data_IF_434280433693
#
_entry.id   IF_434280433693
#
_cell.length_a   1.000
_cell.length_b   1.000
_cell.length_c   1.000
_cell.angle_alpha   90.00
_cell.angle_beta   90.00
_cell.angle_gamma   90.00
#
_symmetry.space_group_name_H-M   'P 1'
#
loop_
_entity.id
_entity.type
_entity.pdbx_description
1 polymer ?
#
# COMPACT_ATOMS: atom_id res chain seq x y z
N UNK A 1 -70.91 68.14 44.64
CA UNK A 1 -71.66 67.06 45.39
C UNK A 1 -72.43 66.61 44.10
N UNK A 2 -72.17 65.15 43.73
CA UNK A 2 -72.98 64.67 42.68
C UNK A 2 -74.80 64.33 42.97
N UNK A 3 -75.13 64.95 44.08
CA UNK A 3 -76.52 64.89 44.04
C UNK A 3 -77.53 66.36 44.14
N UNK A 4 -78.33 66.42 43.63
CA UNK A 4 -79.42 67.91 43.30
C UNK A 4 -80.31 67.49 44.45
N UNK A 5 -79.41 69.27 44.96
CA UNK A 5 -79.90 70.11 46.39
C UNK A 5 -80.89 70.98 45.77
N UNK A 6 -82.49 70.72 45.88
CA UNK A 6 -83.26 71.54 44.90
C UNK A 6 -83.05 73.14 46.00
N UNK A 7 -83.71 74.46 45.18
CA UNK A 7 -83.60 75.77 45.54
C UNK A 7 -84.60 75.63 46.92
N UNK A 8 -85.90 75.00 46.87
CA UNK A 8 -86.92 75.19 47.69
C UNK A 8 -86.04 74.13 49.22
N UNK A 9 -85.19 72.92 49.06
CA UNK A 9 -85.00 72.40 50.24
C UNK A 9 -83.41 73.62 50.69
N UNK A 10 -83.17 73.90 50.31
CA UNK A 10 -81.95 75.39 50.68
C UNK A 10 -83.02 76.17 51.34
N UNK A 11 -83.93 76.27 51.17
CA UNK A 11 -85.03 77.40 52.22
C UNK A 11 -85.51 77.00 53.37
N UNK A 12 -85.53 75.37 53.55
CA UNK A 12 -86.45 74.78 54.06
C UNK A 12 -85.21 73.82 55.35
N UNK A 13 -84.38 74.58 55.66
CA UNK A 13 -82.94 73.81 56.32
C UNK A 13 -83.60 73.14 57.70
N UNK A 14 -83.68 72.13 57.93
CA UNK A 14 -84.09 71.30 58.98
C UNK A 14 -85.50 70.92 59.18
N UNK A 15 -86.25 70.75 57.82
CA UNK A 15 -87.39 70.20 57.70
C UNK A 15 -86.87 68.58 57.94
N UNK A 16 -87.99 67.72 58.61
CA UNK A 16 -87.53 66.59 58.74
C UNK A 16 -86.87 65.48 57.22
N UNK A 17 -87.81 66.11 56.16
CA UNK A 17 -87.75 65.17 54.38
C UNK A 17 -86.49 65.76 54.17
N UNK A 18 -86.07 67.36 54.72
CA UNK A 18 -84.54 68.05 53.52
C UNK A 18 -83.42 67.94 54.46
N UNK A 19 -83.69 67.75 55.82
CA UNK A 19 -82.35 67.62 56.47
C UNK A 19 -81.71 66.12 56.50
N UNK A 20 -82.14 65.01 56.10
CA UNK A 20 -80.87 63.99 55.78
C UNK A 20 -80.31 64.43 54.71
N UNK A 21 -80.71 64.74 53.63
CA UNK A 21 -79.85 65.29 52.33
C UNK A 21 -78.97 66.14 52.59
N UNK A 22 -79.58 67.25 53.37
CA UNK A 22 -78.84 68.59 53.62
C UNK A 22 -77.75 67.95 54.61
N UNK A 23 -77.94 67.14 55.27
CA UNK A 23 -76.44 66.55 56.62
C UNK A 23 -75.94 65.74 55.78
N UNK A 24 -76.31 64.94 54.43
CA UNK A 24 -75.37 63.96 53.69
C UNK A 24 -74.47 64.63 52.98
N UNK A 25 -75.21 65.99 52.20
CA UNK A 25 -74.16 66.99 51.55
C UNK A 25 -73.06 67.82 52.56
N UNK A 26 -73.25 68.11 54.39
CA UNK A 26 -72.78 68.54 54.49
C UNK A 26 -71.37 67.32 55.50
N UNK A 27 -71.65 66.10 55.56
CA UNK A 27 -70.63 65.51 55.18
C UNK A 27 -69.54 64.65 54.34
N UNK A 28 -70.42 64.45 53.62
CA UNK A 28 -69.83 64.82 52.03
C UNK A 28 -68.64 65.97 51.64
N UNK A 29 -68.93 67.16 52.14
CA UNK A 29 -68.07 68.53 51.95
C UNK A 29 -67.05 68.07 53.48
N UNK A 30 -67.26 67.63 54.31
CA UNK A 30 -66.26 66.99 55.29
C UNK A 30 -65.51 66.50 54.61
N UNK A 31 -65.85 65.20 54.33
CA UNK A 31 -65.03 64.47 53.80
C UNK A 31 -64.21 64.79 52.32
N UNK A 32 -64.55 66.07 51.62
CA UNK A 32 -64.06 65.82 50.78
C UNK A 32 -62.57 67.00 51.30
N UNK A 33 -62.92 67.88 52.27
CA UNK A 33 -62.25 68.63 52.68
C UNK A 33 -61.37 68.12 53.88
N UNK A 34 -61.20 66.70 54.35
CA UNK A 34 -59.99 65.69 54.62
C UNK A 34 -59.48 64.72 54.12
N UNK A 35 -60.14 64.79 52.69
CA UNK A 35 -59.74 64.34 51.43
C UNK A 35 -58.74 65.42 50.71
N UNK A 36 -59.03 66.27 50.77
CA UNK A 36 -57.65 67.87 50.25
C UNK A 36 -56.75 67.96 50.94
N UNK A 37 -57.24 68.13 52.85
CA UNK A 37 -55.94 67.95 53.66
C UNK A 37 -55.03 66.68 53.66
N UNK A 38 -55.66 65.41 52.98
CA UNK A 38 -54.70 64.40 53.34
C UNK A 38 -53.72 63.94 51.88
N UNK A 39 -54.58 64.64 50.22
CA UNK A 39 -53.51 64.39 49.77
C UNK A 39 -52.67 65.83 49.21
N UNK A 40 -52.69 66.79 49.76
CA UNK A 40 -52.26 68.48 49.72
C UNK A 40 -51.08 67.61 50.82
N UNK A 41 -51.09 66.56 51.91
CA UNK A 41 -49.99 66.69 52.18
C UNK A 41 -48.81 65.49 51.64
N UNK A 42 -49.74 64.98 50.37
CA UNK A 42 -48.61 63.78 50.08
C UNK A 42 -48.82 64.04 48.50
N UNK A 43 -49.19 65.08 48.20
CA UNK A 43 -48.72 65.41 46.48
C UNK A 43 -47.10 65.69 46.09
N UNK A 44 -46.65 65.99 46.65
CA UNK A 44 -45.08 65.57 46.33
C UNK A 44 -44.46 64.38 45.69
N UNK A 45 -44.69 63.20 46.87
CA UNK A 45 -45.00 61.98 46.55
C UNK A 45 -45.39 61.18 45.29
N UNK A 46 -46.96 62.17 44.97
CA UNK A 46 -47.67 61.79 43.63
C UNK A 46 -47.38 62.42 42.22
N UNK A 47 -46.95 63.27 42.62
CA UNK A 47 -45.96 64.44 41.41
C UNK A 47 -44.56 63.77 41.23
N UNK A 48 -43.46 63.37 42.19
CA UNK A 48 -42.11 62.71 42.18
C UNK A 48 -42.36 61.72 42.86
N UNK A 49 -42.75 60.49 41.99
CA UNK A 49 -42.67 58.95 42.31
C UNK A 49 -41.05 58.61 42.54
N UNK A 50 -40.80 58.13 43.55
CA UNK A 50 -39.15 57.65 43.84
C UNK A 50 -39.02 56.18 42.86
N UNK A 51 -37.43 56.41 42.41
CA UNK A 51 -37.22 55.35 41.58
C UNK A 51 -37.12 54.24 42.04
N UNK A 52 -36.83 53.06 41.98
CA UNK A 52 -36.86 51.54 42.54
C UNK A 52 -35.17 51.48 42.98
N UNK A 53 -34.29 52.15 42.06
CA UNK A 53 -32.85 52.80 42.71
C UNK A 53 -32.14 53.55 43.67
N UNK A 54 -33.66 54.66 44.02
CA UNK A 54 -32.81 55.70 44.75
C UNK A 54 -33.83 55.15 46.25
N UNK A 55 -32.79 54.78 47.68
CA UNK A 55 -33.28 54.13 48.62
C UNK A 55 -33.42 55.24 49.74
N UNK A 56 -32.63 56.21 49.81
CA UNK A 56 -32.23 57.16 50.78
C UNK A 56 -32.15 58.48 50.45
N UNK A 57 -32.14 58.89 48.63
CA UNK A 57 -32.50 60.46 48.17
C UNK A 57 -33.58 60.83 47.57
N UNK A 58 -33.76 62.24 47.71
CA UNK A 58 -35.29 62.99 46.94
C UNK A 58 -34.91 62.36 45.38
N UNK A 59 -36.13 62.84 44.82
CA UNK A 59 -36.18 62.45 43.60
C UNK A 59 -35.44 63.70 42.78
N UNK A 60 -34.53 63.53 41.69
CA UNK A 60 -33.88 64.66 41.35
C UNK A 60 -34.76 65.18 40.30
N UNK A 61 -36.09 65.02 39.99
CA UNK A 61 -37.11 65.42 39.68
C UNK A 61 -37.95 66.76 40.40
N UNK A 62 -37.77 66.36 41.98
CA UNK A 62 -37.85 67.15 42.93
C UNK A 62 -37.40 68.18 43.03
N UNK A 63 -35.82 67.82 43.35
CA UNK A 63 -34.81 68.92 43.70
C UNK A 63 -34.84 69.89 42.40
N UNK A 64 -35.20 69.55 41.35
CA UNK A 64 -34.86 70.33 39.86
C UNK A 64 -36.31 71.46 39.81
N UNK A 65 -37.43 70.86 40.47
CA UNK A 65 -38.66 71.59 40.76
C UNK A 65 -38.81 72.51 41.63
N UNK A 66 -38.52 72.36 42.93
CA UNK A 66 -38.21 73.39 43.38
C UNK A 66 -36.63 74.32 43.32
N UNK A 67 -36.13 74.20 43.05
CA UNK A 67 -34.90 74.92 42.32
C UNK A 67 -35.87 75.83 41.01
N UNK A 68 -36.60 75.03 40.18
CA UNK A 68 -37.33 76.06 39.08
C UNK A 68 -38.14 76.74 39.86
N UNK A 69 -38.96 76.41 40.97
CA UNK A 69 -39.96 77.11 41.69
C UNK A 69 -39.61 78.70 42.48
N UNK A 70 -38.21 77.95 43.12
CA UNK A 70 -37.74 79.03 43.88
C UNK A 70 -37.15 80.26 43.22
N UNK A 71 -36.34 79.59 41.90
CA UNK A 71 -35.50 80.84 40.98
C UNK A 71 -37.06 81.44 40.21
N UNK A 72 -38.19 80.77 39.57
CA UNK A 72 -39.02 81.63 39.49
C UNK A 72 -39.64 82.50 40.11
N UNK A 73 -39.74 82.38 41.30
CA UNK A 73 -40.76 83.49 42.06
C UNK A 73 -39.29 84.57 42.57
N UNK A 74 -38.21 84.00 43.06
CA UNK A 74 -37.36 85.02 43.20
C UNK A 74 -37.08 86.14 41.42
N UNK A 75 -37.00 85.51 40.17
CA UNK A 75 -37.50 86.17 39.03
C UNK A 75 -38.81 87.09 39.23
N UNK A 76 -39.93 86.57 39.57
CA UNK A 76 -41.17 86.92 40.11
C UNK A 76 -41.17 88.61 40.60
N UNK A 77 -40.24 88.61 41.53
CA UNK A 77 -39.87 89.99 42.45
C UNK A 77 -38.76 90.56 42.18
N UNK A 78 -38.31 90.31 40.77
CA UNK A 78 -37.41 91.00 39.78
C UNK A 78 -35.56 90.98 40.82
N UNK A 79 -35.52 89.67 40.89
CA UNK A 79 -34.53 89.73 40.88
C UNK A 79 -34.07 88.73 39.05
N UNK A 80 -32.46 89.49 38.90
CA UNK A 80 -31.95 88.28 38.12
C UNK A 80 -30.60 87.93 38.09
N UNK A 81 -30.40 87.54 39.38
CA UNK A 81 -29.59 86.80 39.82
C UNK A 81 -29.45 85.90 40.78
N UNK A 82 -29.01 84.38 40.23
CA UNK A 82 -30.11 83.08 41.01
C UNK A 82 -28.74 82.48 41.54
N UNK A 83 -27.15 82.67 42.03
CA UNK A 83 -26.41 82.37 42.08
C UNK A 83 -26.32 81.12 43.50
N UNK A 84 -27.21 82.13 44.73
CA UNK A 84 -27.44 81.40 45.29
C UNK A 84 -28.44 80.34 45.56
N UNK A 85 -29.15 80.27 44.41
CA UNK A 85 -29.81 78.48 44.23
C UNK A 85 -29.17 77.69 43.60
N UNK A 86 -28.33 78.29 42.70
CA UNK A 86 -27.25 77.39 41.58
C UNK A 86 -26.51 76.62 42.62
N UNK A 87 -26.03 77.54 44.02
CA UNK A 87 -25.24 76.52 44.64
C UNK A 87 -25.74 75.71 45.34
N UNK A 88 -26.92 75.94 45.69
CA UNK A 88 -27.75 74.99 46.46
C UNK A 88 -28.26 73.86 45.72
N UNK A 89 -28.18 73.80 44.53
CA UNK A 89 -28.86 72.59 43.67
C UNK A 89 -27.68 71.99 43.32
N UNK A 90 -26.19 72.57 42.96
CA UNK A 90 -25.08 71.66 42.84
C UNK A 90 -24.67 71.24 44.21
N UNK A 91 -24.86 71.50 45.40
CA UNK A 91 -24.48 71.03 46.61
C UNK A 91 -25.71 70.07 46.73
N UNK A 92 -26.78 69.79 46.36
CA UNK A 92 -27.90 68.65 46.56
C UNK A 92 -27.22 68.00 45.39
N UNK A 93 -27.38 68.28 44.53
CA UNK A 93 -26.85 67.08 43.16
C UNK A 93 -25.21 66.27 43.76
N UNK A 94 -24.34 67.42 44.22
CA UNK A 94 -23.12 66.62 45.20
C UNK A 94 -23.44 66.13 45.88
N UNK A 95 -24.08 66.04 46.88
CA UNK A 95 -24.43 65.47 48.09
C UNK A 95 -25.15 63.59 47.26
N UNK A 96 -25.48 64.05 45.99
CA UNK A 96 -26.24 62.83 45.89
C UNK A 96 -25.19 61.58 45.20
N UNK A 97 -24.38 62.65 44.28
CA UNK A 97 -23.79 61.65 43.95
C UNK A 97 -22.31 61.67 44.24
N UNK A 98 -22.32 62.12 45.80
CA UNK A 98 -20.72 61.24 46.06
C UNK A 98 -21.66 60.73 47.59
N UNK A 99 -22.88 60.53 48.40
CA UNK A 99 -23.38 60.33 49.37
C UNK A 99 -22.90 61.06 50.61
N UNK A 100 -23.43 60.35 51.41
CA UNK A 100 -23.04 60.81 53.27
C UNK A 100 -21.58 60.25 53.35
N UNK A 101 -21.24 59.16 52.78
CA UNK A 101 -19.95 58.11 53.28
C UNK A 101 -18.75 58.66 52.51
N UNK A 102 -18.65 59.92 51.98
CA UNK A 102 -17.04 60.01 51.09
C UNK A 102 -16.81 59.06 49.46
N UNK A 103 -18.34 58.75 49.15
CA UNK A 103 -18.33 58.44 47.59
C UNK A 103 -17.76 56.85 47.08
N UNK A 104 -17.40 57.15 45.74
CA UNK A 104 -16.53 55.91 45.29
C UNK A 104 -15.24 55.97 45.41
N UNK A 105 -14.58 57.04 46.08
CA UNK A 105 -13.44 57.03 46.67
C UNK A 105 -12.76 56.45 47.86
N UNK A 106 -13.90 56.32 48.89
CA UNK A 106 -13.84 55.58 50.00
C UNK A 106 -13.96 53.78 49.39
N UNK A 107 -14.80 53.82 48.69
CA UNK A 107 -15.57 52.38 48.25
C UNK A 107 -13.54 51.30 47.37
N UNK A 108 -13.66 52.51 46.82
CA UNK A 108 -11.83 52.05 46.20
C UNK A 108 -10.61 51.76 46.78
N UNK A 109 -10.77 52.26 48.37
CA UNK A 109 -9.75 52.79 49.19
C UNK A 109 -9.90 51.37 49.60
N UNK A 110 -11.84 51.25 49.95
CA UNK A 110 -11.65 50.22 50.82
C UNK A 110 -11.82 48.82 50.26
N UNK A 111 -12.09 48.84 49.07
CA UNK A 111 -11.55 47.56 47.61
C UNK A 111 -9.99 47.07 47.71
N UNK A 112 -9.19 48.27 48.04
CA UNK A 112 -7.70 47.93 47.33
C UNK A 112 -7.25 47.69 48.88
N UNK A 113 -7.87 47.97 50.31
CA UNK A 113 -7.51 47.86 51.21
C UNK A 113 -7.74 45.66 51.47
N UNK A 114 -9.09 45.68 51.06
CA UNK A 114 -9.88 44.08 51.18
C UNK A 114 -9.18 43.05 49.84
N UNK A 115 -8.19 43.80 48.64
CA UNK A 115 -7.57 43.03 47.86
C UNK A 115 -6.09 42.64 48.46
N UNK A 116 -5.83 43.62 49.04
CA UNK A 116 -4.34 43.47 49.87
C UNK A 116 -4.46 42.77 50.68
N UNK A 117 -5.39 42.72 51.36
CA UNK A 117 -5.15 42.00 52.60
C UNK A 117 -5.98 39.92 52.05
N UNK A 118 -6.49 39.96 50.85
CA UNK A 118 -6.71 38.73 50.01
C UNK A 118 -5.74 37.85 49.96
N UNK A 119 -5.01 39.09 49.00
CA UNK A 119 -3.50 38.74 48.63
C UNK A 119 -2.24 37.95 49.54
N UNK A 120 -2.56 38.87 51.10
CA UNK A 120 -1.76 38.38 52.03
C UNK A 120 -1.89 36.91 52.33
N UNK A 121 -3.41 36.85 52.36
CA UNK A 121 -4.06 35.35 52.89
C UNK A 121 -3.74 34.54 52.21
N UNK A 122 -4.10 34.72 50.48
CA UNK A 122 -3.80 33.76 49.68
C UNK A 122 -2.26 33.05 49.45
N UNK A 123 -1.06 34.15 50.15
CA UNK A 123 0.00 33.93 50.13
C UNK A 123 0.34 33.01 51.62
N UNK A 124 0.07 33.60 52.31
CA UNK A 124 -0.59 32.73 53.91
C UNK A 124 -0.40 31.42 53.66
N UNK A 125 -1.66 30.51 52.91
CA UNK A 125 -2.10 29.56 52.65
C UNK A 125 -0.92 28.99 51.64
N UNK A 126 -0.66 29.81 50.87
CA UNK A 126 0.34 28.88 49.56
C UNK A 126 1.63 28.35 51.04
N UNK A 127 2.22 29.40 51.79
CA UNK A 127 3.08 29.21 52.66
C UNK A 127 3.34 28.12 53.28
N UNK A 128 1.96 28.20 53.79
CA UNK A 128 1.21 27.02 54.81
C UNK A 128 1.22 25.30 53.92
N UNK A 129 0.41 25.64 53.34
CA UNK A 129 0.36 24.05 52.14
C UNK A 129 1.84 23.36 51.75
N UNK A 130 3.06 24.43 51.39
CA UNK A 130 4.12 24.37 51.12
C UNK A 130 4.95 23.67 52.33
N UNK A 131 4.79 24.10 53.18
CA UNK A 131 5.20 23.53 54.75
C UNK A 131 4.29 22.40 55.22
N UNK A 132 3.17 21.84 54.59
CA UNK A 132 2.51 21.00 55.21
C UNK A 132 3.15 19.74 54.59
N UNK A 133 3.00 20.09 52.92
CA UNK A 133 3.95 18.89 52.22
C UNK A 133 5.28 18.37 52.51
N UNK A 134 6.11 19.70 52.98
CA UNK A 134 7.32 19.14 53.39
C UNK A 134 7.41 18.37 54.78
N UNK A 135 6.25 18.61 55.59
CA UNK A 135 6.12 17.75 56.79
C UNK A 135 5.70 16.52 56.34
N UNK A 136 4.46 16.24 55.05
CA UNK A 136 4.05 15.05 54.47
C UNK A 136 4.99 13.92 54.63
N UNK A 137 6.22 14.50 53.73
CA UNK A 137 7.19 14.00 52.88
C UNK A 137 8.30 13.27 53.96
N UNK A 138 8.49 14.63 54.67
CA UNK A 138 9.32 14.21 56.11
C UNK A 138 8.73 13.01 56.58
N UNK A 139 7.67 12.72 56.92
CA UNK A 139 6.80 11.63 57.86
C UNK A 139 6.50 10.44 56.94
N UNK A 140 6.37 10.47 55.16
CA UNK A 140 6.97 9.40 54.82
C UNK A 140 8.19 8.67 54.72
N UNK A 141 9.28 10.13 54.78
CA UNK A 141 10.43 9.49 55.11
C UNK A 141 10.97 8.61 56.12
N UNK A 142 10.66 9.12 57.23
CA UNK A 142 10.39 8.95 58.67
C UNK A 142 9.96 7.47 59.00
N UNK A 143 8.46 7.11 58.12
CA UNK A 143 8.02 5.81 58.09
C UNK A 143 9.17 4.46 57.22
N UNK A 144 9.28 5.10 56.57
CA UNK A 144 10.32 4.04 55.63
C UNK A 144 11.32 3.62 56.01
N UNK A 145 12.31 4.79 57.16
CA UNK A 145 13.42 4.31 58.00
C UNK A 145 13.09 3.68 59.32
N UNK A 146 12.21 3.80 59.82
CA UNK A 146 11.48 3.36 60.73
C UNK A 146 11.11 1.48 60.13
N UNK A 147 10.61 1.52 59.10
CA UNK A 147 10.63 0.11 58.90
C UNK A 147 11.49 -0.82 57.92
N UNK A 148 12.65 0.12 57.93
CA UNK A 148 13.78 -0.21 57.64
C UNK A 148 14.73 -1.01 58.69
N UNK A 149 14.50 0.28 59.99
CA UNK A 149 15.00 -0.46 60.82
C UNK A 149 14.71 -1.61 61.64
N UNK A 150 13.19 -1.34 61.76
CA UNK A 150 12.47 -2.91 62.32
C UNK A 150 12.97 -4.57 61.60
N UNK A 151 13.11 -3.91 60.44
CA UNK A 151 13.59 -5.03 59.42
C UNK A 151 14.85 -5.28 59.70
N UNK A 152 15.46 -4.66 60.01
CA UNK A 152 17.50 -4.68 60.25
C UNK A 152 17.43 -5.31 61.85
N UNK A 153 16.57 -5.11 62.66
CA UNK A 153 16.10 -5.31 63.99
C UNK A 153 15.78 -6.87 63.93
N UNK A 154 14.50 -7.08 63.13
CA UNK A 154 14.61 -8.49 62.97
C UNK A 154 15.52 -9.38 62.76
N UNK A 155 16.22 -8.91 61.67
CA UNK A 155 17.69 -9.97 61.40
C UNK A 155 18.58 -10.47 62.30
N UNK A 156 18.71 -9.11 62.64
CA UNK A 156 19.57 -8.80 64.16
C UNK A 156 19.37 -10.13 65.26
N UNK A 157 17.85 -9.98 65.16
CA UNK A 157 17.27 -10.93 66.23
C UNK A 157 17.22 -12.34 65.88
N UNK A 158 16.97 -12.45 64.64
CA UNK A 158 17.80 -13.89 64.49
C UNK A 158 18.26 -14.12 64.06
N UNK A 159 19.86 -13.66 63.93
CA UNK A 159 21.16 -13.80 64.19
C UNK A 159 21.81 -13.84 65.39
N UNK A 160 21.13 -13.23 66.43
CA UNK A 160 21.30 -13.74 67.62
C UNK A 160 20.68 -15.06 68.37
N UNK A 161 19.58 -15.41 67.77
CA UNK A 161 18.61 -16.58 68.02
C UNK A 161 19.66 -17.76 67.20
N UNK A 162 20.12 -17.75 65.84
CA UNK A 162 20.91 -18.38 65.54
C UNK A 162 22.19 -18.64 66.24
N UNK A 163 22.94 -17.99 66.73
CA UNK A 163 23.92 -18.05 67.56
C UNK A 163 24.15 -18.59 68.85
N UNK A 164 22.92 -18.25 69.64
CA UNK A 164 22.60 -19.34 70.52
C UNK A 164 22.30 -20.28 70.41
N UNK A 165 21.44 -20.42 69.69
CA UNK A 165 21.32 -22.24 69.41
C UNK A 165 22.72 -22.95 68.61
N UNK A 166 23.40 -22.50 68.27
CA UNK A 166 24.70 -22.91 67.88
C UNK A 166 25.96 -23.32 68.70
N UNK A 167 25.83 -22.01 69.97
CA UNK A 167 26.30 -22.17 71.38
C UNK A 167 25.66 -23.05 71.67
N UNK A 168 24.32 -23.20 72.32
CA UNK A 168 24.05 -24.63 72.55
C UNK A 168 24.73 -26.03 72.26
N UNK A 169 24.12 -25.80 71.02
CA UNK A 169 24.70 -27.44 69.75
C UNK A 169 26.11 -27.57 70.08
N UNK A 170 26.98 -26.60 70.50
CA UNK A 170 28.27 -26.82 70.87
C UNK A 170 28.89 -26.94 72.23
N UNK A 171 28.06 -27.11 73.25
CA UNK A 171 28.25 -26.75 74.48
C UNK A 171 27.40 -28.16 74.62
N UNK A 172 26.60 -28.86 73.76
CA UNK A 172 26.29 -30.20 73.87
C UNK A 172 27.15 -31.16 73.36
N UNK A 173 27.97 -30.63 72.62
CA UNK A 173 29.23 -31.22 71.91
C UNK A 173 30.00 -31.55 72.33
N UNK A 174 30.18 -30.31 73.73
CA UNK A 174 31.34 -30.23 74.74
C UNK A 174 31.25 -31.11 75.97
N UNK A 175 29.65 -31.10 76.09
CA UNK A 175 29.57 -32.45 77.38
C UNK A 175 29.20 -34.03 76.34
N UNK A 176 29.46 -34.14 75.46
CA UNK A 176 29.48 -35.08 74.98
C UNK A 176 30.77 -36.15 75.06
N UNK A 177 31.24 -35.27 73.79
CA UNK A 177 32.84 -35.57 74.58
C UNK A 177 33.70 -35.76 75.45
N UNK A 178 33.27 -34.61 76.31
CA UNK A 178 34.07 -35.23 77.92
C UNK A 178 33.57 -36.48 78.24
N UNK A 179 32.29 -36.73 78.34
CA UNK A 179 31.67 -38.29 78.90
C UNK A 179 32.48 -39.19 78.20
N UNK A 180 32.77 -39.25 76.83
CA UNK A 180 33.64 -40.09 75.63
C UNK A 180 34.94 -40.32 76.44
N UNK A 181 35.26 -39.10 76.54
CA UNK A 181 36.94 -38.90 76.78
C UNK A 181 36.94 -39.70 78.31
N UNK A 182 36.20 -39.10 79.10
CA UNK A 182 36.15 -39.87 80.63
C UNK A 182 36.11 -41.27 80.18
N UNK A 183 35.15 -42.27 79.45
CA UNK A 183 34.68 -43.23 79.35
C UNK A 183 35.97 -44.21 78.42
N UNK A 184 36.79 -43.35 77.61
CA UNK A 184 38.20 -44.00 76.85
C UNK A 184 39.04 -44.22 78.38
N UNK A 185 39.00 -43.04 78.66
CA UNK A 185 40.10 -43.19 80.16
C UNK A 185 39.78 -43.95 81.12
N UNK A 186 38.67 -44.29 81.39
CA UNK A 186 38.16 -45.85 82.25
C UNK A 186 38.46 -46.98 81.66
N UNK A 187 38.40 -47.01 80.18
CA UNK A 187 38.62 -48.22 79.82
C UNK A 187 39.96 -48.20 79.75
N UNK A 188 40.91 -47.83 79.31
CA UNK A 188 42.39 -47.45 78.96
C UNK A 188 43.01 -48.23 80.34
N UNK A 189 42.54 -48.11 81.68
CA UNK A 189 42.97 -47.89 82.85
C UNK A 189 42.53 -48.97 83.08
N UNK A 190 41.08 -49.49 82.77
CA UNK A 190 41.31 -50.79 82.97
C UNK A 190 41.94 -51.68 81.97
N UNK A 191 41.94 -51.67 81.00
CA UNK A 191 42.93 -52.21 80.00
C UNK A 191 44.47 -52.29 80.33
N UNK A 192 44.86 -50.73 81.19
CA UNK A 192 46.22 -50.83 81.73
C UNK A 192 46.72 -51.83 82.84
N UNK A 193 45.32 -52.06 83.69
CA UNK A 193 45.54 -53.33 84.81
C UNK A 193 45.50 -54.22 84.48
N UNK A 194 44.70 -54.18 83.40
CA UNK A 194 44.83 -55.73 82.40
C UNK A 194 46.13 -56.33 82.00
N UNK A 195 46.90 -55.44 81.04
CA UNK A 195 48.18 -55.44 80.31
C UNK A 195 49.02 -55.58 81.80
N UNK A 196 49.36 -54.91 82.98
CA UNK A 196 50.30 -55.37 84.10
C UNK A 196 50.08 -56.59 84.63
N UNK A 197 48.64 -56.81 84.97
CA UNK A 197 48.40 -58.00 85.32
C UNK A 197 48.73 -59.16 84.81
N UNK A 198 49.02 -58.87 83.32
CA UNK A 198 49.14 -60.05 82.25
C UNK A 198 50.42 -60.81 82.24
N UNK A 199 51.13 -61.29 82.54
CA UNK A 199 52.58 -62.15 82.52
C UNK A 199 51.99 -63.14 80.86
N UNK A 200 53.10 -62.30 79.91
CA UNK A 200 52.87 -62.70 78.75
C UNK A 200 54.34 -63.57 78.66
N UNK A 201 54.08 -65.30 78.05
CA UNK A 201 55.28 -65.73 77.75
C UNK A 201 55.93 -64.72 76.20
N UNK A 202 57.33 -65.27 76.15
CA UNK A 202 58.04 -64.37 74.84
C UNK A 202 57.36 -65.79 73.83
N UNK A 203 55.99 -66.24 73.84
CA UNK A 203 56.00 -67.23 72.90
C UNK A 203 54.91 -66.89 72.30
N UNK A 204 53.75 -66.22 73.45
CA UNK A 204 52.72 -65.52 73.00
C UNK A 204 52.58 -63.88 72.34
N UNK A 205 53.91 -63.41 72.87
CA UNK A 205 54.33 -62.13 71.61
C UNK A 205 54.69 -62.19 70.14
N UNK A 206 55.19 -63.26 70.05
CA UNK A 206 55.01 -64.17 68.81
C UNK A 206 54.31 -64.42 67.74
N UNK A 207 53.27 -65.27 68.65
CA UNK A 207 52.08 -65.61 68.28
C UNK A 207 50.95 -64.53 68.07
N UNK A 208 51.45 -63.46 68.73
CA UNK A 208 50.53 -61.64 68.84
C UNK A 208 50.98 -61.24 67.37
N UNK A 209 51.96 -61.49 66.90
CA UNK A 209 53.07 -60.48 66.16
C UNK A 209 52.68 -61.55 65.12
N UNK A 210 52.35 -62.80 64.60
CA UNK A 210 52.03 -63.62 63.90
C UNK A 210 50.69 -63.25 63.66
N UNK A 211 49.80 -63.58 64.81
CA UNK A 211 48.28 -62.87 64.16
C UNK A 211 48.12 -61.55 63.53
N UNK A 212 48.90 -60.78 64.32
CA UNK A 212 48.92 -58.95 63.66
C UNK A 212 49.12 -58.90 62.10
N UNK A 213 50.02 -59.72 61.51
CA UNK A 213 50.97 -60.01 60.30
C UNK A 213 49.45 -60.51 59.48
N UNK A 214 49.02 -61.91 59.50
CA UNK A 214 47.69 -62.23 59.39
C UNK A 214 46.96 -61.25 59.44
N UNK A 215 46.22 -60.63 60.44
CA UNK A 215 45.16 -59.31 60.24
C UNK A 215 45.54 -58.60 59.40
N UNK A 216 46.44 -57.82 58.74
CA UNK A 216 47.09 -56.98 58.06
C UNK A 216 47.07 -57.73 57.04
N UNK A 217 47.54 -58.46 56.63
CA UNK A 217 46.92 -59.71 55.01
C UNK A 217 45.63 -59.27 54.57
N UNK A 218 44.78 -59.95 55.69
CA UNK A 218 42.99 -59.56 55.33
C UNK A 218 42.44 -58.50 55.38
N UNK A 219 43.23 -57.40 55.89
CA UNK A 219 42.77 -56.03 55.78
C UNK A 219 43.33 -55.41 53.99
N UNK A 220 44.68 -56.23 53.85
CA UNK A 220 45.03 -55.47 52.41
C UNK A 220 43.95 -56.40 51.44
N UNK A 221 43.64 -57.60 51.68
CA UNK A 221 42.91 -58.62 51.01
C UNK A 221 41.50 -57.99 50.50
N UNK A 222 41.25 -57.32 51.76
CA UNK A 222 39.42 -56.95 52.18
C UNK A 222 39.61 -55.06 51.39
N UNK A 223 40.82 -54.29 51.12
CA UNK A 223 41.02 -53.70 50.57
C UNK A 223 41.28 -53.57 49.08
N UNK A 224 41.51 -54.55 48.53
CA UNK A 224 41.59 -54.90 47.02
C UNK A 224 40.62 -55.54 46.52
N UNK A 225 39.58 -55.89 47.51
CA UNK A 225 38.35 -56.71 47.33
C UNK A 225 37.43 -55.23 47.10
N UNK A 226 37.33 -54.65 47.79
CA UNK A 226 36.61 -53.28 47.81
C UNK A 226 37.32 -52.14 46.79
N UNK A 227 38.47 -52.52 46.50
CA UNK A 227 38.96 -51.81 44.77
C UNK A 227 38.79 -52.07 43.81
N UNK A 228 38.34 -53.34 43.53
CA UNK A 228 37.58 -54.64 42.50
C UNK A 228 35.89 -54.15 42.14
N UNK A 229 35.73 -53.48 43.98
CA UNK A 229 34.00 -53.92 43.52
C UNK A 229 33.34 -51.96 43.24
N UNK A 230 34.58 -51.33 43.40
CA UNK A 230 34.17 -50.17 42.98
C UNK A 230 34.56 -49.97 41.36
N UNK A 231 35.47 -50.71 41.15
CA UNK A 231 35.89 -50.77 39.29
C UNK A 231 34.61 -50.52 38.86
N UNK A 232 34.33 -52.30 39.29
CA UNK A 232 32.75 -53.14 39.13
C UNK A 232 31.63 -52.54 39.07
N UNK A 233 31.58 -51.59 39.63
CA UNK A 233 30.56 -50.48 40.20
C UNK A 233 30.23 -49.29 38.86
N UNK A 234 32.01 -48.80 38.85
CA UNK A 234 32.04 -47.95 38.11
C UNK A 234 31.81 -48.19 36.36
N UNK A 235 32.36 -49.72 36.18
CA UNK A 235 32.06 -49.88 34.60
C UNK A 235 30.46 -50.23 34.64
N UNK A 236 30.09 -50.74 35.54
CA UNK A 236 28.30 -50.78 35.49
C UNK A 236 27.56 -48.98 35.30
N UNK A 237 27.98 -48.06 36.12
CA UNK A 237 27.57 -47.06 35.98
C UNK A 237 27.80 -46.20 34.63
N UNK A 238 28.89 -46.64 33.65
CA UNK A 238 29.30 -46.18 32.67
C UNK A 238 28.66 -46.79 31.54
N UNK A 239 28.17 -48.08 31.81
CA UNK A 239 26.95 -48.98 30.81
C UNK A 239 25.57 -48.46 31.30
N UNK A 240 25.24 -47.64 32.77
CA UNK A 240 23.92 -47.58 32.33
C UNK A 240 23.91 -46.09 31.95
N UNK A 241 24.83 -45.73 32.25
CA UNK A 241 24.71 -44.03 31.45
C UNK A 241 24.91 -43.95 30.08
N UNK A 242 25.29 -45.30 29.04
CA UNK A 242 25.81 -45.22 28.00
C UNK A 242 24.14 -45.57 27.37
N UNK A 243 23.83 -46.51 28.00
CA UNK A 243 21.93 -47.01 27.83
C UNK A 243 21.19 -46.03 27.68
N UNK A 244 21.72 -45.23 28.78
CA UNK A 244 20.98 -43.84 29.06
C UNK A 244 20.73 -42.93 27.85
N UNK A 245 22.04 -43.09 27.43
CA UNK A 245 22.12 -41.52 26.45
C UNK A 245 21.43 -42.43 25.18
N UNK A 246 21.94 -43.68 24.74
CA UNK A 246 21.18 -44.25 23.76
C UNK A 246 19.62 -44.24 23.50
N UNK A 247 18.87 -44.76 25.32
CA UNK A 247 17.72 -43.87 24.98
C UNK A 247 16.81 -42.80 25.18
N UNK A 248 17.72 -41.86 25.16
CA UNK A 248 17.51 -40.28 25.39
C UNK A 248 17.46 -39.76 23.36
N UNK A 249 18.75 -40.42 22.92
CA UNK A 249 18.76 -40.45 21.70
C UNK A 249 17.55 -40.72 20.77
N UNK A 250 17.12 -41.99 21.21
CA UNK A 250 16.07 -42.52 20.39
C UNK A 250 14.30 -42.04 20.58
N UNK A 251 14.50 -41.58 22.03
CA UNK A 251 13.05 -40.58 22.12
C UNK A 251 13.25 -39.44 21.80
N UNK A 252 14.33 -38.46 21.15
CA UNK A 252 14.60 -37.69 20.78
C UNK A 252 14.53 -37.52 19.00
N UNK A 253 14.98 -39.13 18.21
CA UNK A 253 14.73 -39.14 17.15
C UNK A 253 13.29 -39.43 17.04
N UNK A 254 12.25 -39.73 17.91
CA UNK A 254 11.09 -40.27 17.97
C UNK A 254 9.57 -38.71 18.12
N UNK A 255 10.31 -38.11 19.02
CA UNK A 255 10.29 -36.58 19.24
C UNK A 255 10.14 -35.74 17.84
N UNK A 256 11.36 -35.59 17.38
CA UNK A 256 11.58 -34.84 15.85
C UNK A 256 10.89 -35.32 15.08
N UNK A 257 10.81 -36.39 14.52
CA UNK A 257 9.62 -37.15 13.52
C UNK A 257 8.29 -36.61 14.24
N UNK A 258 7.96 -36.95 15.29
CA UNK A 258 6.75 -36.71 15.68
C UNK A 258 6.52 -35.04 15.38
N UNK A 259 7.68 -34.18 15.80
CA UNK A 259 7.02 -33.04 15.46
C UNK A 259 7.06 -32.29 13.90
N UNK A 260 7.66 -33.11 12.82
CA UNK A 260 7.27 -33.43 11.57
C UNK A 260 6.31 -33.74 11.18
N UNK A 261 5.63 -34.78 11.79
CA UNK A 261 4.35 -35.32 11.63
C UNK A 261 3.09 -34.07 12.59
N UNK A 262 3.35 -32.98 12.82
CA UNK A 262 2.80 -32.02 13.43
C UNK A 262 1.70 -32.87 14.54
N UNK A 263 2.31 -33.89 15.35
CA UNK A 263 1.70 -34.70 16.83
C UNK A 263 1.88 -34.01 17.87
N UNK A 264 2.77 -33.35 18.11
CA UNK A 264 3.57 -32.51 18.82
C UNK A 264 3.44 -31.15 18.74
N UNK A 265 3.29 -30.07 20.29
CA UNK A 265 2.25 -30.58 20.90
C UNK A 265 1.00 -30.98 21.24
N UNK A 266 0.98 -31.62 22.35
CA UNK A 266 -0.90 -32.07 22.14
C UNK A 266 -2.09 -31.24 21.34
N UNK A 267 -1.68 -30.28 21.70
CA UNK A 267 -2.45 -29.10 20.58
C UNK A 267 -2.53 -29.40 19.16
N UNK A 268 -1.54 -29.94 18.64
CA UNK A 268 -1.69 -30.08 17.29
C UNK A 268 -2.17 -30.38 16.39
N UNK A 269 -2.65 -30.20 14.89
CA UNK A 269 -3.55 -30.58 14.16
C UNK A 269 -3.75 -32.24 14.21
N UNK A 270 -3.07 -32.84 13.85
CA UNK A 270 -2.83 -34.55 14.09
C UNK A 270 -2.87 -35.32 15.28
N UNK A 271 -2.65 -34.53 16.37
CA UNK A 271 -2.46 -35.04 17.89
C UNK A 271 -3.52 -35.45 18.30
N UNK A 272 -4.91 -35.27 17.93
CA UNK A 272 -6.23 -35.04 18.71
C UNK A 272 -6.16 -35.22 19.96
N UNK A 273 -5.77 -34.70 20.60
CA UNK A 273 -5.57 -34.19 22.15
C UNK A 273 -4.88 -35.48 23.22
N UNK A 274 -4.14 -36.17 22.27
CA UNK A 274 -3.30 -37.15 22.54
C UNK A 274 -1.57 -36.12 23.03
N UNK A 275 -1.18 -36.77 23.82
CA UNK A 275 0.13 -36.67 24.73
C UNK A 275 1.30 -37.50 23.83
N UNK A 276 1.87 -37.19 22.65
CA UNK A 276 2.70 -37.64 22.23
C UNK A 276 4.34 -37.99 22.21
N UNK A 277 4.47 -37.06 23.63
CA UNK A 277 5.73 -36.96 23.72
C UNK A 277 6.50 -37.85 24.62
N UNK A 278 7.67 -38.66 23.84
CA UNK A 278 8.55 -39.30 25.02
C UNK A 278 9.81 -39.11 25.69
N UNK A 279 10.25 -38.89 27.00
CA UNK A 279 11.24 -38.37 27.44
C UNK A 279 11.73 -39.51 28.73
N UNK A 280 12.62 -39.28 28.73
CA UNK A 280 13.88 -40.35 28.98
C UNK A 280 13.80 -40.63 30.23
N UNK A 281 13.08 -39.47 31.32
CA UNK A 281 13.37 -39.06 32.40
C UNK A 281 12.26 -40.30 33.64
N UNK A 282 11.34 -40.02 33.01
CA UNK A 282 9.87 -40.67 34.15
C UNK A 282 9.15 -41.83 32.99
N UNK A 283 9.02 -43.13 33.65
CA UNK A 283 7.80 -44.26 32.53
C UNK A 283 7.77 -43.91 31.33
N UNK A 284 8.94 -43.63 30.54
CA UNK A 284 8.73 -43.18 29.10
C UNK A 284 8.06 -44.68 28.37
N UNK A 285 8.73 -46.22 29.17
CA UNK A 285 8.19 -47.28 28.68
C UNK A 285 6.47 -47.69 28.28
N UNK A 286 6.23 -47.14 29.94
CA UNK A 286 4.59 -47.48 30.00
C UNK A 286 4.13 -46.38 29.31
N UNK A 287 4.14 -45.15 28.93
CA UNK A 287 3.66 -43.92 28.64
C UNK A 287 3.40 -44.48 26.96
N UNK A 288 4.87 -44.78 26.43
CA UNK A 288 5.12 -45.75 25.07
C UNK A 288 3.79 -46.73 24.65
N UNK A 289 3.60 -47.64 25.59
CA UNK A 289 3.48 -48.83 25.62
C UNK A 289 2.15 -48.74 25.72
N UNK A 290 1.39 -47.92 26.42
CA UNK A 290 -0.12 -47.93 26.69
C UNK A 290 -1.30 -46.61 25.64
N UNK A 291 -0.20 -45.53 25.79
CA UNK A 291 -0.40 -44.41 25.30
C UNK A 291 -0.30 -44.13 23.98
N UNK A 292 0.92 -44.11 23.32
CA UNK A 292 1.94 -43.49 21.97
C UNK A 292 1.66 -44.70 21.25
N UNK A 293 1.63 -45.56 21.44
CA UNK A 293 1.60 -47.11 20.72
C UNK A 293 0.24 -47.49 20.15
N UNK A 294 -0.43 -47.17 21.11
CA UNK A 294 -2.06 -48.15 20.43
C UNK A 294 -2.54 -46.18 19.74
N UNK A 295 -2.37 -45.28 20.25
CA UNK A 295 -2.96 -44.10 19.44
C UNK A 295 -2.17 -44.11 17.91
N UNK A 296 -0.59 -44.03 17.76
CA UNK A 296 -0.21 -43.66 16.87
C UNK A 296 -0.83 -45.45 15.82
N UNK A 297 -0.88 -46.62 16.05
CA UNK A 297 -1.67 -47.36 15.18
C UNK A 297 -2.87 -47.11 14.93
N UNK A 298 -4.03 -46.63 15.76
CA UNK A 298 -5.20 -46.22 15.34
C UNK A 298 -4.72 -45.47 14.29
N UNK A 299 -4.43 -44.26 14.54
CA UNK A 299 -3.66 -43.00 13.84
C UNK A 299 -3.59 -44.00 12.31
N UNK A 300 -2.50 -44.73 11.86
CA UNK A 300 -2.19 -45.44 11.36
C UNK A 300 -3.19 -46.30 10.12
N UNK A 301 -3.84 -46.83 11.16
CA UNK A 301 -5.28 -47.56 10.20
C UNK A 301 -6.01 -46.42 9.93
N UNK A 302 -6.34 -45.46 10.44
CA UNK A 302 -7.21 -44.21 9.34
C UNK A 302 -6.17 -43.80 8.35
N UNK A 303 -5.27 -43.63 8.62
CA UNK A 303 -4.54 -42.99 7.46
C UNK A 303 -4.88 -44.15 6.47
N UNK A 304 -4.35 -45.33 6.67
CA UNK A 304 -4.20 -46.70 5.73
C UNK A 304 -5.88 -46.71 5.20
N UNK A 305 -7.20 -46.04 5.72
CA UNK A 305 -8.35 -46.79 4.99
C UNK A 305 -8.53 -44.89 4.66
N UNK A 306 -7.42 -43.96 4.61
CA UNK A 306 -8.09 -42.84 3.81
C UNK A 306 -7.46 -42.69 2.66
N UNK A 307 -6.24 -43.40 2.91
CA UNK A 307 -5.37 -43.72 1.92
C UNK A 307 -6.14 -44.69 1.06
N UNK A 308 -6.14 -46.04 1.42
CA UNK A 308 -6.90 -47.16 0.61
C UNK A 308 -8.28 -46.70 -0.22
N UNK A 309 -9.04 -45.54 0.09
CA UNK A 309 -10.07 -44.68 -1.11
C UNK A 309 -9.42 -43.81 -1.13
N UNK A 310 -8.54 -42.92 -1.45
CA UNK A 310 -8.04 -41.96 -2.23
C UNK A 310 -7.27 -43.07 -3.33
N UNK A 311 -6.79 -43.64 -2.67
CA UNK A 311 -6.16 -44.79 -4.19
C UNK A 311 -7.21 -45.74 -4.96
N UNK A 312 -8.31 -45.94 -4.61
CA UNK A 312 -9.56 -46.49 -5.02
C UNK A 312 -10.28 -45.36 -5.98
N UNK A 313 -10.18 -44.26 -5.71
CA UNK A 313 -10.79 -42.93 -6.17
C UNK A 313 -10.00 -42.83 -7.31
N UNK A 314 -8.75 -42.26 -7.15
CA UNK A 314 -7.62 -42.46 -7.55
C UNK A 314 -7.10 -43.40 -9.19
N UNK A 315 -8.05 -44.25 -8.66
CA UNK A 315 -7.84 -45.69 -9.71
C UNK A 315 -8.80 -45.46 -10.81
N UNK A 316 -10.44 -45.62 -10.19
CA UNK A 316 -11.54 -44.76 -10.94
C UNK A 316 -11.09 -43.89 -11.92
N UNK A 317 -10.66 -42.89 -11.21
CA UNK A 317 -10.03 -41.86 -12.38
C UNK A 317 -9.24 -41.86 -13.27
N UNK A 318 -8.44 -42.97 -13.20
CA UNK A 318 -7.10 -43.19 -13.99
C UNK A 318 -7.81 -44.27 -14.91
N UNK A 319 -9.06 -45.57 -14.92
CA UNK A 319 -9.25 -45.77 -15.49
C UNK A 319 -10.41 -44.84 -16.41
N UNK A 320 -10.99 -43.64 -16.03
CA UNK A 320 -11.89 -42.77 -17.01
C UNK A 320 -10.68 -42.01 -17.70
N UNK A 321 -9.87 -41.60 -17.63
CA UNK A 321 -8.67 -41.13 -18.25
C UNK A 321 -8.08 -42.39 -19.03
N UNK A 322 -7.59 -43.07 -19.04
CA UNK A 322 -7.39 -44.36 -19.98
C UNK A 322 -8.56 -44.24 -21.15
N UNK A 323 -9.39 -44.59 -20.53
CA UNK A 323 -10.96 -44.35 -21.42
C UNK A 323 -10.89 -43.38 -22.63
N UNK A 324 -11.05 -42.11 -21.79
CA UNK A 324 -11.22 -41.24 -22.46
C UNK A 324 -9.82 -40.55 -23.69
N UNK A 325 -8.66 -41.20 -23.23
CA UNK A 325 -7.55 -41.32 -24.18
C UNK A 325 -7.75 -41.83 -25.26
N UNK A 326 -8.04 -43.58 -24.97
CA UNK A 326 -9.06 -44.40 -25.98
C UNK A 326 -9.58 -43.52 -27.08
N UNK A 327 -10.66 -42.89 -26.74
CA UNK A 327 -11.51 -42.40 -27.61
C UNK A 327 -11.19 -41.09 -28.10
N UNK A 328 -9.93 -40.41 -27.31
CA UNK A 328 -9.73 -39.21 -28.32
C UNK A 328 -8.63 -40.34 -29.47
N UNK A 329 -7.79 -40.78 -29.03
CA UNK A 329 -6.98 -41.75 -29.99
C UNK A 329 -7.86 -41.95 -31.16
N UNK A 330 -9.19 -42.79 -30.98
CA UNK A 330 -9.91 -43.25 -32.03
C UNK A 330 -10.29 -41.77 -33.06
N UNK A 331 -11.18 -40.78 -32.13
CA UNK A 331 -11.38 -39.66 -32.78
C UNK A 331 -10.05 -38.95 -33.55
N UNK A 332 -9.07 -38.65 -33.07
CA UNK A 332 -7.26 -38.65 -33.86
C UNK A 332 -7.12 -39.58 -35.54
N UNK A 333 -8.02 -40.78 -35.12
CA UNK A 333 -7.64 -41.50 -36.25
C UNK A 333 -8.44 -41.46 -37.24
N UNK A 334 -10.25 -41.02 -36.84
CA UNK A 334 -10.87 -40.65 -37.88
C UNK A 334 -10.40 -39.14 -37.95
N UNK A 335 -9.99 -38.48 -37.71
CA UNK A 335 -9.73 -37.21 -38.00
C UNK A 335 -8.90 -37.86 -39.38
N UNK A 336 -7.37 -38.07 -38.85
CA UNK A 336 -6.53 -38.41 -40.03
C UNK A 336 -6.89 -39.05 -40.96
N UNK A 337 -8.02 -40.01 -41.09
CA UNK A 337 -8.76 -40.45 -42.21
C UNK A 337 -9.37 -39.66 -43.15
N UNK A 338 -10.25 -38.72 -42.55
CA UNK A 338 -11.22 -37.85 -43.06
C UNK A 338 -10.39 -36.48 -43.53
N UNK A 339 -9.16 -36.17 -42.92
CA UNK A 339 -7.94 -35.78 -43.57
C UNK A 339 -7.58 -36.09 -44.64
N UNK A 340 -6.71 -37.50 -44.81
CA UNK A 340 -6.54 -38.25 -45.98
C UNK A 340 -7.58 -38.23 -47.30
N UNK A 341 -8.73 -38.74 -47.09
CA UNK A 341 -10.10 -37.91 -47.96
C UNK A 341 -9.74 -36.82 -48.62
N UNK A 342 -9.85 -35.97 -47.79
CA UNK A 342 -9.84 -34.76 -47.86
C UNK A 342 -8.18 -33.99 -48.77
N UNK A 343 -7.20 -34.59 -48.58
CA UNK A 343 -6.26 -34.47 -49.16
C UNK A 343 -6.24 -35.08 -50.95
N UNK A 344 -6.75 -36.43 -50.63
CA UNK A 344 -6.96 -36.75 -52.33
C UNK A 344 -8.53 -36.36 -53.08
N UNK A 345 -9.25 -35.79 -52.58
CA UNK A 345 -10.22 -34.69 -53.09
C UNK A 345 -9.84 -33.73 -53.66
N UNK A 346 -8.63 -32.81 -52.51
CA UNK A 346 -8.17 -32.07 -53.38
C UNK A 346 -7.07 -32.02 -54.53
N UNK A 347 -6.28 -33.40 -54.55
CA UNK A 347 -5.18 -33.49 -55.79
C UNK A 347 -6.13 -33.79 -56.74
N UNK A 348 -7.06 -34.76 -56.75
CA UNK A 348 -8.37 -34.71 -57.93
C UNK A 348 -8.92 -33.69 -57.74
N UNK A 349 -9.11 -33.11 -57.42
CA UNK A 349 -9.26 -31.32 -57.97
C UNK A 349 -8.36 -30.55 -58.77
N UNK A 350 -7.39 -30.89 -58.19
CA UNK A 350 -5.96 -30.08 -58.57
C UNK A 350 -5.52 -31.04 -60.04
N UNK A 351 -5.85 -32.11 -60.23
CA UNK A 351 -5.11 -32.73 -60.93
C UNK A 351 -6.30 -32.68 -62.28
N UNK A 352 -7.86 -32.26 -62.00
CA UNK A 352 -8.85 -31.55 -62.92
C UNK A 352 -8.91 -30.55 -63.28
N UNK A 353 -7.92 -29.05 -62.39
CA UNK A 353 -7.65 -28.07 -62.95
C UNK A 353 -6.69 -28.51 -63.84
N UNK A 354 -5.62 -28.99 -63.42
CA UNK A 354 -4.71 -28.90 -64.62
C UNK A 354 -4.93 -29.78 -65.61
N UNK A 355 -5.41 -30.78 -65.89
CA UNK A 355 -6.18 -31.20 -67.51
C UNK A 355 -7.13 -29.94 -68.00
N UNK A 356 -8.30 -29.42 -66.97
CA UNK A 356 -8.63 -27.90 -67.62
C UNK A 356 -8.32 -26.47 -68.28
N UNK A 357 -6.74 -27.02 -67.80
CA UNK A 357 -5.55 -25.65 -68.21
C UNK A 357 -4.84 -26.30 -69.37
N UNK A 358 -4.86 -27.46 -68.93
CA UNK A 358 -4.36 -28.16 -70.76
C UNK A 358 -4.94 -28.21 -71.61
N UNK A 359 -6.21 -28.42 -71.41
CA UNK A 359 -7.03 -28.39 -72.05
C UNK A 359 -7.48 -27.09 -72.34
N UNK A 360 -7.75 -26.02 -71.83
CA UNK A 360 -7.65 -24.18 -72.01
C UNK A 360 -6.90 -24.01 -73.09
N UNK A 361 -5.26 -24.88 -72.82
CA UNK A 361 -3.79 -24.02 -73.49
C UNK A 361 -3.36 -24.61 -74.54
N UNK A 362 -4.52 -25.71 -74.76
CA UNK A 362 -4.81 -26.56 -76.13
C UNK A 362 -5.56 -25.75 -77.23
N UNK A 363 -6.69 -25.27 -76.14
CA UNK A 363 -7.19 -24.69 -77.05
C UNK A 363 -7.46 -23.21 -77.49
N UNK A 364 -6.53 -22.62 -76.48
CA UNK A 364 -5.85 -21.39 -76.86
C UNK A 364 -4.62 -21.41 -77.56
N UNK A 365 -3.51 -22.64 -78.19
CA UNK A 365 -2.56 -22.84 -79.25
C UNK A 365 -3.90 -23.36 -80.48
N UNK A 366 -4.50 -23.62 -80.20
CA UNK A 366 -5.69 -23.78 -81.51
C UNK A 366 -6.21 -22.72 -82.14
N UNK A 367 -6.46 -21.60 -81.00
CA UNK A 367 -6.60 -20.18 -81.66
C UNK A 367 -5.48 -19.37 -82.14
N UNK A 368 -4.05 -19.51 -81.49
CA UNK A 368 -3.64 -18.47 -81.71
C UNK A 368 -2.93 -18.99 -83.14
N UNK A 369 -2.96 -20.71 -83.77
CA UNK A 369 -2.67 -21.60 -84.90
C UNK A 369 -3.70 -20.71 -85.87
N UNK A 370 -4.87 -20.74 -85.13
CA UNK A 370 -5.71 -20.30 -86.72
C UNK A 370 -5.84 -19.00 -86.54
N UNK A 371 -5.31 -17.57 -85.56
CA UNK A 371 -4.66 -16.39 -85.95
C UNK A 371 -3.93 -15.94 -86.64
N UNK A 372 -2.60 -16.94 -86.14
CA UNK A 372 -1.46 -17.09 -87.40
C UNK A 372 -1.96 -17.50 -88.74
N UNK A 373 -2.61 -18.74 -89.37
CA UNK A 373 -3.31 -18.55 -90.44
C UNK A 373 -4.16 -17.79 -90.92
N UNK A 374 -4.85 -17.05 -90.14
CA UNK A 374 -5.52 -15.80 -90.44
C UNK A 374 -4.59 -14.65 -91.15
N UNK A 375 -3.50 -14.64 -90.05
CA UNK A 375 -1.91 -13.38 -90.28
C UNK A 375 -1.86 -13.91 -91.87
N UNK A 376 -0.92 -15.01 -91.96
CA UNK A 376 -0.41 -15.53 -93.29
C UNK A 376 -1.22 -15.60 -94.40
N UNK A 377 -2.60 -15.86 -94.46
CA UNK A 377 -3.92 -15.75 -95.56
C UNK A 377 -3.83 -13.71 -95.56
N UNK A 378 -4.00 -13.51 -95.07
CA UNK A 378 -3.73 -11.76 -94.89
C UNK A 378 -2.16 -11.24 -95.59
N UNK A 379 -1.22 -12.09 -95.14
CA UNK A 379 0.16 -11.72 -95.40
C UNK A 379 0.14 -11.85 -97.13
N UNK A 380 0.11 -13.13 -97.28
CA UNK A 380 0.04 -13.89 -98.65
C UNK A 380 -0.76 -12.45 -99.52
N UNK A 381 -1.89 -12.57 -99.32
CA UNK A 381 -2.88 -11.79 -99.74
C UNK A 381 -2.40 -10.33 -100.11
N UNK A 382 -1.90 -9.79 -99.24
CA UNK A 382 -1.14 -8.41 -99.72
C UNK A 382 0.14 -8.79 -100.03
N UNK A 383 1.30 -9.70 -100.21
CA UNK A 383 2.01 -10.20 -100.92
C UNK A 383 1.80 -9.84 -102.38
N UNK A 384 0.55 -10.81 -102.83
CA UNK A 384 0.47 -11.34 -104.28
C UNK A 384 -0.37 -9.55 -105.06
N UNK A 385 -1.10 -8.64 -104.28
CA UNK A 385 -1.38 -7.71 -104.82
C UNK A 385 -0.71 -6.94 -105.27
N UNK A 386 0.54 -6.85 -104.27
CA UNK A 386 1.75 -5.97 -104.24
C UNK A 386 2.58 -6.30 -105.25
N UNK A 387 2.91 -7.81 -106.11
CA UNK A 387 3.55 -7.99 -107.19
C UNK A 387 2.44 -7.92 -108.31
N UNK A 388 1.34 -7.78 -108.49
CA UNK A 388 -0.02 -7.72 -109.61
C UNK A 388 0.20 -6.10 -109.52
N UNK A 389 0.38 -5.62 -108.50
CA UNK A 389 0.46 -3.93 -109.03
C UNK A 389 1.67 -3.28 -109.56
N UNK A 390 2.64 -4.26 -109.54
CA UNK A 390 3.85 -3.85 -110.48
C UNK A 390 3.76 -4.21 -111.13
N UNK A 391 3.57 -5.44 -112.07
CA UNK A 391 3.51 -6.07 -113.20
C UNK A 391 2.89 -5.46 -114.04
N UNK A 392 1.72 -4.76 -113.68
CA UNK A 392 0.86 -3.57 -114.83
C UNK A 392 1.35 -2.39 -114.95
N UNK A 393 2.34 -2.02 -113.54
CA UNK A 393 2.82 -0.82 -114.12
C UNK A 393 4.22 -0.78 -114.92
N UNK A 394 4.75 -1.86 -115.10
CA UNK A 394 6.28 -1.97 -115.46
C UNK A 394 5.58 -2.58 -117.06
N UNK A 395 4.39 -3.14 -117.65
CA UNK A 395 3.85 -3.33 -118.70
C UNK A 395 3.19 -2.27 -119.79
N UNK A 396 3.02 -1.35 -118.87
CA UNK A 396 2.45 -0.42 -119.56
C UNK A 396 2.96 0.69 -119.74
N UNK A 397 4.64 0.96 -119.28
CA UNK A 397 5.63 2.01 -119.91
C UNK A 397 6.50 1.20 -120.91
N UNK A 398 6.01 0.19 -121.41
CA UNK A 398 6.60 -0.66 -122.35
C UNK A 398 5.61 -0.31 -123.75
N UNK A 399 4.61 -0.04 -123.52
CA UNK A 399 2.91 0.29 -124.25
C UNK A 399 3.70 1.38 -125.08
N UNK A 400 4.27 2.79 -124.39
CA UNK A 400 4.65 4.04 -124.46
C UNK A 400 5.79 4.07 -125.33
N UNK A 401 6.47 3.16 -125.46
CA UNK A 401 8.00 3.76 -126.45
C UNK A 401 7.94 2.84 -127.40
N UNK A 402 7.04 1.99 -127.58
CA UNK A 402 6.94 1.01 -129.48
C UNK A 402 6.11 1.78 -129.96
N UNK A 403 4.64 3.02 -129.30
CA UNK A 403 4.29 3.54 -130.33
C UNK A 403 5.49 4.69 -131.40
N UNK A 404 5.84 5.22 -130.14
CA UNK A 404 6.43 6.48 -131.06
C UNK A 404 7.14 6.03 -131.79
N UNK A 405 8.23 4.90 -132.06
CA UNK A 405 9.08 4.76 -132.95
C UNK A 405 8.56 3.96 -134.45
N UNK A 406 7.28 3.69 -134.33
CA UNK A 406 6.72 3.31 -135.58
C UNK A 406 5.92 4.35 -136.30
N UNK A 407 5.87 5.49 -135.07
CA UNK A 407 5.46 6.98 -136.00
C UNK A 407 6.10 7.36 -136.82
N UNK A 408 7.63 7.48 -136.50
CA UNK A 408 8.87 8.22 -137.20
C UNK A 408 8.99 6.89 -138.39
N UNK A 409 9.15 5.38 -138.63
CA UNK A 409 9.22 4.91 -139.72
C UNK A 409 8.81 5.55 -140.84
N UNK A 410 7.17 5.63 -140.37
CA UNK A 410 5.80 5.63 -142.00
C UNK A 410 6.43 6.95 -142.43
N UNK A 411 6.91 7.71 -142.15
CA UNK A 411 7.95 9.27 -142.79
C UNK A 411 8.67 9.05 -143.40
N UNK A 412 9.78 8.26 -142.93
CA UNK A 412 11.33 8.02 -143.94
C UNK A 412 11.18 7.73 -144.69
N UNK A 413 10.19 6.23 -145.03
CA UNK A 413 9.73 5.57 -146.12
C UNK A 413 9.27 6.34 -147.71
N UNK A 414 8.35 7.34 -147.14
CA UNK A 414 7.57 8.12 -147.82
C UNK A 414 8.74 8.98 -148.64
N UNK A 415 9.67 9.24 -147.95
CA UNK A 415 10.69 10.51 -148.96
C UNK A 415 11.96 9.33 -149.10
N UNK A 416 11.74 8.48 -149.16
CA UNK A 416 13.25 7.75 -149.81
C UNK A 416 12.95 7.25 -151.24
N UNK A 417 11.66 6.40 -151.49
CA UNK A 417 11.82 5.83 -153.18
C UNK A 417 11.46 7.15 -154.24
N UNK A 418 10.63 7.99 -153.86
CA UNK A 418 11.30 9.11 -154.59
C UNK A 418 11.98 10.10 -155.43
N UNK A 419 13.14 9.14 -154.54
CA UNK A 419 14.80 9.63 -154.85
C UNK A 419 15.61 9.19 -155.54
N UNK A 420 14.77 7.61 -155.55
CA UNK A 420 15.85 6.20 -156.13
C UNK A 420 15.49 6.44 -157.81
N UNK A 421 14.31 6.76 -157.93
CA UNK A 421 13.70 7.32 -159.41
C UNK A 421 14.32 8.12 -160.17
N UNK A 422 15.45 9.39 -159.62
CA UNK A 422 16.36 10.27 -159.89
C UNK A 422 17.78 10.06 -159.93
N UNK A 423 18.18 8.82 -158.89
CA UNK A 423 19.54 9.43 -159.05
C UNK A 423 20.56 7.80 -160.46
N UNK A 424 19.68 7.12 -160.94
CA UNK A 424 20.24 6.39 -162.04
C UNK A 424 20.42 6.83 -163.52
N UNK A 425 19.54 8.23 -163.02
CA UNK A 425 19.92 9.06 -164.49
C UNK A 425 21.26 9.83 -164.14
N UNK A 426 22.09 9.86 -163.41
CA UNK A 426 22.97 11.05 -163.11
C UNK A 426 24.60 10.40 -162.72
N UNK A 427 24.54 9.25 -162.71
CA UNK A 427 26.21 8.39 -162.65
C UNK A 427 26.10 8.11 -164.04
N UNK A 428 25.88 8.41 -165.50
CA UNK A 428 25.71 8.58 -166.47
C UNK A 428 27.17 9.36 -166.91
N UNK A 429 27.28 10.10 -166.26
CA UNK A 429 28.13 11.26 -166.71
C UNK A 429 29.79 11.77 -166.08
N UNK A 430 30.14 11.09 -164.92
CA UNK A 430 31.19 11.61 -164.08
C UNK A 430 32.80 10.53 -164.48
N UNK A 431 33.12 9.62 -165.11
CA UNK A 431 33.91 8.53 -164.92
C UNK A 431 35.30 8.91 -165.99
N UNK A 432 34.90 9.76 -166.86
CA UNK A 432 35.34 10.16 -167.82
C UNK A 432 36.39 11.14 -167.34
N UNK A 433 36.61 11.81 -166.38
CA UNK A 433 37.34 13.15 -166.09
C UNK A 433 38.45 12.67 -165.26
N UNK A 434 38.78 12.01 -164.51
CA UNK A 434 40.01 12.56 -163.31
C UNK A 434 41.09 11.90 -163.18
N UNK A 435 41.65 11.00 -164.59
CA UNK A 435 42.50 10.34 -164.77
C UNK A 435 44.02 11.18 -165.06
N UNK A 436 43.43 12.54 -165.32
CA UNK A 436 44.44 13.56 -165.78
C UNK A 436 44.91 14.38 -165.20
N UNK A 437 44.99 14.31 -163.89
CA UNK A 437 45.50 15.94 -163.25
C UNK A 437 46.63 15.21 -162.10
N UNK A 438 46.90 13.45 -162.25
CA UNK A 438 48.04 13.50 -161.15
C UNK A 438 49.40 13.38 -161.55
N UNK A 439 49.51 13.30 -162.66
CA UNK A 439 51.11 13.65 -163.93
C UNK A 439 51.62 14.88 -163.15
N UNK A 440 50.93 15.54 -162.91
CA UNK A 440 52.02 17.46 -163.28
C UNK A 440 52.94 17.24 -161.65
N UNK A 441 52.54 16.65 -160.46
CA UNK A 441 52.93 17.69 -159.31
C UNK A 441 54.44 16.76 -159.05
N UNK A 442 54.92 15.77 -159.85
CA UNK A 442 55.89 14.84 -160.05
C UNK A 442 56.80 15.80 -159.89
N UNK A 443 57.04 16.60 -160.95
CA UNK A 443 58.34 17.26 -161.76
C UNK A 443 58.30 18.59 -160.57
N UNK A 444 57.76 19.44 -159.47
CA UNK A 444 58.29 20.16 -159.14
C UNK A 444 59.67 20.30 -157.92
N UNK A 445 59.16 18.80 -157.62
CA UNK A 445 59.87 18.27 -156.61
C UNK A 445 61.88 18.00 -157.38
N UNK A 446 61.81 18.10 -158.86
CA UNK A 446 63.54 18.16 -158.87
C UNK A 446 63.84 19.44 -158.79
N UNK A 447 63.24 20.71 -158.26
CA UNK A 447 64.06 22.23 -158.86
C UNK A 447 64.99 22.41 -157.17
N UNK A 448 64.89 21.59 -156.05
CA UNK A 448 64.98 22.21 -154.57
C UNK A 448 66.21 21.71 -154.04
N UNK A 449 66.47 20.24 -155.05
CA UNK A 449 67.71 19.01 -154.38
C UNK A 449 69.14 20.04 -155.63
N UNK A 450 69.31 20.35 -155.72
CA UNK A 450 70.56 21.22 -156.71
C UNK A 450 70.83 22.61 -156.64
N UNK A 451 70.35 23.10 -155.84
CA UNK A 451 70.92 24.38 -155.32
C UNK A 451 71.98 24.73 -154.19
N UNK A 452 71.88 23.61 -153.66
CA UNK A 452 72.56 23.11 -152.20
C UNK A 452 73.99 22.71 -151.85
N UNK A 453 74.75 22.52 -152.93
CA UNK A 453 75.99 22.19 -152.68
C UNK A 453 76.95 22.32 -153.79
N UNK A 454 77.33 23.45 -154.29
CA UNK A 454 78.42 24.47 -154.72
C UNK A 454 79.22 25.05 -153.87
N UNK A 455 79.61 24.85 -152.78
CA UNK A 455 80.60 25.33 -151.83
C UNK A 455 80.58 23.98 -150.86
N UNK A 456 81.52 23.53 -150.82
CA UNK A 456 82.86 23.48 -151.45
C UNK A 456 82.79 23.53 -153.27
#
# INVERSE_FOLDING_TARGET
>A
YPFMISKTAMYALGSPHTWPTILAALVWMVDLIKFGMRVGKSIDSFLFPPNEDEFDTLPESQILFDYVEKTYIAYMEGNDSFEDYDEQLSNHLNQKLYGISGGIENLDEENKRLENELDSLEQEIQESQEKLKKMQEEEVCLKENDEKMNKYLAEMDGYVESLEKNYQNVEKEIETLAADLHNIKASNDEKQLIFESQEFSQEDIEQIKIHRKDMLRQIDDAEARVANVDQEIWSEEMRASKMLETVESSCNEYNDLAQLLKLIPSTAQYACGVDYELSSRHNARDKFTDVVKPALQSLKEQWAEVVHEKSKELMMEKDVYEQCSADCMDLDNELKLKESQLKRLEDDLEYKKQIGQKEFEKQQEEKEGLEKEMSQIKLSSGKTLSEGQKEVRDTQKSVESKMRSMEQDLELYKTFLKKSFSKLIDHKERVEGILETMTQKLEEKLQTVKIETERS
#
